data_IF_951730061020
#
_entry.id   IF_951730061020
#
_cell.length_a   1.000
_cell.length_b   1.000
_cell.length_c   1.000
_cell.angle_alpha   90.00
_cell.angle_beta   90.00
_cell.angle_gamma   90.00
#
_symmetry.space_group_name_H-M   'P 1'
#
loop_
_entity.id
_entity.type
_entity.pdbx_description
1 polymer ?
#
# COMPACT_ATOMS: atom_id res chain seq x y z
N UNK A 1 -26.21 36.38 1.83
CA UNK A 1 -25.70 35.84 0.62
C UNK A 1 -25.58 34.69 1.20
N UNK A 2 -26.20 33.06 0.30
CA UNK A 2 -26.02 31.68 0.58
C UNK A 2 -25.40 31.64 -0.42
N UNK A 3 -23.72 31.06 0.35
CA UNK A 3 -22.53 29.72 -0.17
C UNK A 3 -23.37 28.64 -0.29
N UNK A 4 -23.53 28.05 -1.32
CA UNK A 4 -24.53 26.98 -2.03
C UNK A 4 -23.25 25.72 -1.32
N UNK A 5 -23.21 25.11 -0.22
CA UNK A 5 -22.28 23.89 -0.27
C UNK A 5 -22.35 22.76 -1.48
N UNK A 6 -21.15 22.72 -1.94
CA UNK A 6 -21.07 21.77 -3.31
C UNK A 6 -21.24 19.96 -2.83
N UNK A 7 -21.69 19.51 -3.82
CA UNK A 7 -22.04 17.85 -3.68
C UNK A 7 -20.85 17.41 -2.66
N UNK A 8 -21.67 16.46 -1.38
CA UNK A 8 -20.52 15.94 -0.60
C UNK A 8 -19.25 14.66 -1.38
N UNK A 9 -18.63 15.69 -1.20
CA UNK A 9 -17.36 14.72 -1.80
C UNK A 9 -17.73 12.73 -0.97
N UNK A 10 -17.26 11.57 -1.83
CA UNK A 10 -17.39 10.77 -0.78
C UNK A 10 -16.42 10.46 0.67
N UNK A 11 -16.74 10.22 1.50
CA UNK A 11 -16.01 10.53 2.70
C UNK A 11 -14.61 9.83 2.62
N UNK A 12 -13.41 9.79 2.50
CA UNK A 12 -12.36 9.19 2.42
C UNK A 12 -11.58 8.71 3.86
N UNK A 13 -10.43 7.49 3.20
CA UNK A 13 -9.21 7.44 4.53
C UNK A 13 -8.21 6.85 3.92
N UNK A 14 -7.27 6.40 4.95
CA UNK A 14 -5.72 6.43 4.46
C UNK A 14 -6.06 4.94 4.81
N UNK A 15 -5.62 4.66 3.89
CA UNK A 15 -5.39 2.37 3.49
C UNK A 15 -3.86 2.74 3.91
N UNK A 16 -3.60 1.91 5.17
CA UNK A 16 -2.49 1.63 5.79
C UNK A 16 -2.02 -0.14 5.95
N UNK A 17 -1.49 -0.15 5.93
CA UNK A 17 -0.76 -1.55 6.18
C UNK A 17 0.58 -1.92 6.87
N UNK A 18 1.33 -3.30 5.95
CA UNK A 18 2.69 -3.77 5.87
C UNK A 18 2.83 -4.41 4.58
N UNK A 19 3.93 -4.15 3.81
CA UNK A 19 4.06 -5.44 2.83
C UNK A 19 5.40 -5.98 3.13
N UNK A 20 5.83 -6.90 2.74
CA UNK A 20 6.69 -7.78 3.55
C UNK A 20 7.51 -8.52 2.24
N UNK A 21 8.96 -8.06 1.34
CA UNK A 21 9.75 -8.68 0.71
C UNK A 21 10.67 -9.49 1.47
N UNK A 22 10.82 -10.86 1.23
CA UNK A 22 11.00 -11.78 1.69
C UNK A 22 12.54 -12.82 0.75
N UNK A 23 12.35 -12.53 -0.56
CA UNK A 23 13.73 -12.83 -1.33
C UNK A 23 14.26 -11.69 -1.77
N UNK A 24 15.59 -11.71 -2.05
CA UNK A 24 16.26 -10.55 -3.20
C UNK A 24 16.06 -9.85 -2.08
N UNK A 25 16.68 -9.43 -0.87
CA UNK A 25 16.90 -8.40 0.22
C UNK A 25 18.36 -8.10 0.16
N UNK A 26 17.97 -6.68 -0.21
CA UNK A 26 19.63 -6.20 0.19
C UNK A 26 19.13 -4.92 1.18
N UNK A 27 19.72 -4.53 2.43
CA UNK A 27 20.17 -3.80 3.63
C UNK A 27 20.73 -2.59 2.89
N UNK A 28 20.07 -1.32 3.69
CA UNK A 28 20.56 -0.10 3.02
C UNK A 28 21.77 0.36 4.12
N UNK A 29 21.95 -0.14 5.16
CA UNK A 29 23.07 0.05 6.32
C UNK A 29 22.47 1.21 6.93
N UNK A 30 21.09 1.80 7.10
CA UNK A 30 20.67 2.56 8.24
C UNK A 30 19.47 1.79 8.87
N UNK A 31 19.41 0.37 8.77
CA UNK A 31 18.26 -0.31 9.23
C UNK A 31 16.75 -0.26 8.27
N UNK A 32 16.67 0.60 7.27
CA UNK A 32 16.38 0.07 6.00
C UNK A 32 16.82 -0.88 5.02
N UNK A 33 16.09 -1.18 4.34
CA UNK A 33 16.35 -2.62 3.20
C UNK A 33 15.25 -1.92 1.79
N UNK A 34 15.85 -2.82 0.72
CA UNK A 34 15.08 -2.55 -0.47
C UNK A 34 15.14 -3.68 -1.52
N UNK A 35 14.75 -4.30 -2.21
CA UNK A 35 14.79 -5.53 -3.11
C UNK A 35 15.85 -5.57 -4.00
N UNK A 36 16.70 -6.41 -4.91
CA UNK A 36 17.77 -6.47 -5.82
C UNK A 36 17.26 -8.23 -6.43
N UNK A 37 17.66 -8.34 -7.75
CA UNK A 37 18.20 -9.05 -8.48
C UNK A 37 16.41 -9.50 -9.39
N UNK A 38 16.09 -8.02 -9.72
CA UNK A 38 14.76 -8.75 -10.25
C UNK A 38 13.59 -8.04 -9.06
N UNK A 39 13.96 -7.65 -7.91
CA UNK A 39 12.84 -6.88 -7.13
C UNK A 39 13.51 -5.36 -6.67
N UNK A 40 14.25 -4.72 -7.95
CA UNK A 40 14.89 -3.35 -7.84
C UNK A 40 13.46 -2.46 -7.60
N UNK A 41 12.46 -2.59 -7.94
CA UNK A 41 11.00 -1.86 -8.19
C UNK A 41 10.39 -1.41 -6.77
N UNK A 42 10.90 -2.60 -5.60
CA UNK A 42 10.89 -2.68 -4.02
C UNK A 42 11.25 -1.81 -3.54
N UNK A 43 11.12 -0.66 -3.75
CA UNK A 43 11.73 0.58 -2.74
C UNK A 43 10.89 1.76 -2.01
N UNK A 44 11.32 2.23 -0.60
CA UNK A 44 10.88 2.83 -0.13
C UNK A 44 10.22 3.71 -1.38
N UNK A 45 8.94 4.45 -1.46
CA UNK A 45 8.03 5.58 -2.16
C UNK A 45 7.77 4.81 -3.90
N UNK A 46 8.28 3.20 -3.64
CA UNK A 46 7.51 2.84 -4.47
C UNK A 46 6.05 2.51 -4.77
N UNK A 47 4.97 2.95 -6.13
CA UNK A 47 3.96 3.35 -6.10
C UNK A 47 2.97 2.14 -5.65
N UNK A 48 1.40 2.38 -4.96
CA UNK A 48 0.90 1.20 -4.25
C UNK A 48 -0.43 1.96 -4.74
N UNK A 49 -1.12 0.95 -5.64
CA UNK A 49 -2.45 1.60 -6.69
C UNK A 49 -3.52 1.00 -6.01
N UNK A 50 -4.55 1.34 -5.45
CA UNK A 50 -5.86 1.44 -4.60
C UNK A 50 -6.58 0.70 -5.98
N UNK A 51 -7.49 -0.24 -6.46
CA UNK A 51 -8.51 -0.39 -7.07
C UNK A 51 -9.39 -0.37 -6.37
N UNK A 52 -10.77 0.25 -6.94
CA UNK A 52 -12.46 -0.14 -6.36
C UNK A 52 -12.79 -1.62 -6.52
N UNK A 53 -14.25 -1.54 -6.05
CA UNK A 53 -14.83 -2.98 -6.86
C UNK A 53 -15.20 -2.99 -8.40
N UNK A 54 -15.11 -2.44 -9.24
CA UNK A 54 -14.93 -2.10 -10.44
C UNK A 54 -14.33 -2.31 -11.50
N UNK A 55 -12.78 -2.37 -11.00
CA UNK A 55 -11.36 -2.63 -11.13
C UNK A 55 -10.71 -1.20 -11.72
N UNK A 56 -11.60 -0.12 -11.60
CA UNK A 56 -11.30 1.27 -11.69
C UNK A 56 -9.80 1.57 -10.59
N UNK A 57 -8.94 2.71 -10.69
CA UNK A 57 -7.89 2.95 -9.87
C UNK A 57 -8.74 4.12 -9.40
N UNK A 58 -8.50 4.56 -7.75
CA UNK A 58 -9.42 4.89 -7.00
C UNK A 58 -8.82 6.04 -6.21
N UNK A 59 -7.43 5.31 -5.79
CA UNK A 59 -6.39 6.15 -5.11
C UNK A 59 -4.89 5.30 -5.86
N UNK A 60 -3.95 6.39 -5.30
CA UNK A 60 -2.61 5.82 -5.50
C UNK A 60 -1.49 6.75 -4.14
N UNK A 61 -0.90 5.71 -3.55
CA UNK A 61 0.07 6.35 -2.57
C UNK A 61 1.58 5.55 -2.76
N UNK A 62 1.97 4.87 -1.59
CA UNK A 62 3.57 4.50 -1.94
C UNK A 62 3.43 3.60 -0.42
N UNK A 63 4.81 3.07 -0.95
CA UNK A 63 5.28 2.09 0.29
C UNK A 63 6.28 3.53 0.61
N UNK A 64 6.21 3.57 2.76
CA UNK A 64 6.69 4.07 3.03
C UNK A 64 7.91 3.81 3.86
N UNK A 65 8.53 3.90 4.81
CA UNK A 65 9.57 3.60 5.43
C UNK A 65 9.45 1.84 5.57
N UNK A 66 11.08 1.48 5.63
CA UNK A 66 11.68 0.09 5.15
C UNK A 66 12.27 -0.24 6.88
N UNK A 67 12.10 -1.77 7.15
CA UNK A 67 12.73 -1.89 7.92
C UNK A 67 13.38 -3.45 7.58
N UNK A 68 14.99 -3.54 8.09
CA UNK A 68 15.76 -4.90 7.47
C UNK A 68 15.36 -5.57 8.75
N UNK A 69 14.95 -6.79 8.99
CA UNK A 69 14.90 -8.02 9.82
C UNK A 69 16.19 -8.89 9.55
N UNK A 70 17.21 -8.58 10.18
CA UNK A 70 18.19 -9.43 10.28
C UNK A 70 18.37 -11.24 10.85
N UNK A 71 17.48 -11.26 11.13
CA UNK A 71 17.41 -12.79 11.40
C UNK A 71 16.31 -13.41 10.20
N UNK A 72 15.80 -13.23 9.99
CA UNK A 72 15.01 -13.43 8.75
C UNK A 72 15.14 -13.32 7.11
N UNK A 73 16.21 -12.21 6.92
CA UNK A 73 16.32 -11.44 5.91
C UNK A 73 15.57 -11.27 5.30
N UNK A 74 14.21 -10.25 5.98
CA UNK A 74 13.22 -9.92 5.35
C UNK A 74 13.42 -8.20 5.38
N UNK A 75 12.77 -7.38 4.44
CA UNK A 75 12.46 -6.16 3.92
C UNK A 75 10.36 -5.54 4.32
N UNK A 76 10.49 -5.59 5.49
CA UNK A 76 9.15 -4.99 5.87
C UNK A 76 8.88 -3.32 5.30
N UNK A 77 8.45 -2.57 4.34
CA UNK A 77 7.22 -1.60 4.10
C UNK A 77 6.30 -0.90 4.76
N UNK A 78 6.26 0.12 5.40
CA UNK A 78 4.89 0.36 5.94
C UNK A 78 4.25 1.09 4.11
N UNK A 79 3.20 0.55 4.46
CA UNK A 79 2.03 1.22 3.51
C UNK A 79 0.79 2.24 3.85
N UNK A 80 1.25 3.14 3.23
CA UNK A 80 -0.08 4.17 3.36
C UNK A 80 -0.37 5.28 1.91
N UNK A 81 -1.62 4.91 1.69
CA UNK A 81 -2.29 5.56 0.62
C UNK A 81 -3.86 6.52 1.37
N UNK A 82 -3.12 7.84 0.87
CA UNK A 82 -4.61 8.83 1.53
C UNK A 82 -5.49 8.90 0.17
N UNK A 83 -6.45 9.03 0.87
CA UNK A 83 -7.43 10.05 0.40
C UNK A 83 -8.37 9.05 -0.83
N UNK A 84 -8.50 7.40 -0.14
CA UNK A 84 -9.36 6.20 -0.30
C UNK A 84 -10.91 6.45 -0.06
N UNK A 85 -11.37 6.41 -1.41
CA UNK A 85 -12.93 6.52 -0.45
C UNK A 85 -13.29 5.41 -0.10
N UNK A 86 -14.56 5.91 0.72
CA UNK A 86 -15.30 4.67 1.46
C UNK A 86 -16.71 4.20 0.95
N UNK A 87 -16.68 3.08 0.99
CA UNK A 87 -18.08 2.40 0.73
C UNK A 87 -17.69 1.25 0.06
N UNK A 88 -16.79 1.29 -0.31
CA UNK A 88 -16.56 -0.15 -1.56
C UNK A 88 -16.56 -1.68 -0.92
N UNK A 89 -17.08 -2.63 -0.87
CA UNK A 89 -17.30 -3.93 -0.71
C UNK A 89 -16.10 -4.75 -0.59
N UNK A 90 -15.40 -4.30 -1.19
CA UNK A 90 -13.46 -4.82 -2.02
C UNK A 90 -12.81 -3.69 -2.13
N UNK A 91 -11.61 -3.59 -1.44
CA UNK A 91 -10.56 -3.19 -2.67
C UNK A 91 -9.44 -3.83 -3.12
N UNK A 92 -8.83 -3.66 -4.13
CA UNK A 92 -7.30 -4.41 -4.61
C UNK A 92 -6.41 -3.41 -4.44
N UNK A 93 -4.70 -4.52 -3.97
CA UNK A 93 -4.42 -3.05 -3.64
C UNK A 93 -3.05 -3.82 -4.32
N UNK A 94 -2.43 -3.13 -5.37
CA UNK A 94 -1.14 -3.69 -5.88
C UNK A 94 0.44 -2.45 -5.67
N UNK A 95 0.99 -3.27 -4.99
CA UNK A 95 2.55 -2.80 -4.95
C UNK A 95 3.15 -2.93 -6.14
N UNK A 96 3.92 -1.42 -6.93
CA UNK A 96 4.53 -1.56 -7.62
C UNK A 96 3.85 -2.62 -9.04
N UNK A 97 4.03 -3.53 -9.84
CA UNK A 97 3.31 -4.15 -11.06
C UNK A 97 3.38 -5.63 -10.45
N UNK A 98 3.33 -5.96 -9.10
CA UNK A 98 3.67 -7.22 -8.57
C UNK A 98 2.10 -8.15 -8.30
N UNK A 99 1.22 -7.43 -9.00
CA UNK A 99 -0.22 -8.36 -8.90
C UNK A 99 -0.64 -7.28 -7.91
N UNK A 100 -1.82 -7.92 -7.35
CA UNK A 100 -2.84 -7.56 -6.35
C UNK A 100 -3.52 -8.51 -5.31
N UNK A 101 -3.36 -7.32 -4.54
CA UNK A 101 -3.82 -8.38 -3.03
C UNK A 101 -5.74 -7.67 -2.84
N UNK A 102 -6.62 -8.35 -2.66
CA UNK A 102 -8.06 -8.51 -2.39
C UNK A 102 -8.23 -8.20 -0.72
N UNK A 103 -9.11 -7.06 -0.01
CA UNK A 103 -9.65 -6.83 1.20
C UNK A 103 -10.68 -6.68 0.87
N UNK A 104 -11.30 -6.86 2.29
CA UNK A 104 -12.76 -6.32 2.36
C UNK A 104 -12.75 -5.24 2.69
N UNK A 105 -13.66 -3.96 2.37
CA UNK A 105 -13.84 -2.88 2.82
C UNK A 105 -13.75 -2.57 4.42
N UNK A 106 -13.81 -3.91 4.88
CA UNK A 106 -13.94 -3.29 6.62
C UNK A 106 -12.11 -3.52 7.17
N UNK A 107 -11.36 -4.42 6.30
CA UNK A 107 -9.90 -4.53 6.49
C UNK A 107 -9.34 -3.79 6.09
N UNK A 108 -9.90 -2.70 5.14
CA UNK A 108 -8.94 -1.96 4.16
C UNK A 108 -8.97 -0.46 5.49
N UNK A 109 -10.37 -0.34 5.63
CA UNK A 109 -10.61 0.83 6.72
C UNK A 109 -9.95 0.87 7.90
N UNK A 110 -9.51 -0.32 8.63
CA UNK A 110 -9.11 -0.76 9.91
C UNK A 110 -7.44 -0.32 9.85
N UNK A 111 -7.39 -0.61 8.53
CA UNK A 111 -6.02 -0.63 8.19
C UNK A 111 -5.10 -1.97 8.40
N UNK A 112 -5.91 -2.81 7.90
CA UNK A 112 -5.59 -4.41 8.46
C UNK A 112 -4.24 -4.59 6.47
N UNK A 113 -4.40 -3.95 5.82
CA UNK A 113 -3.58 -4.30 4.63
C UNK A 113 -2.25 -5.14 5.26
N UNK A 114 -1.99 -6.58 4.72
CA UNK A 114 -1.16 -7.54 5.15
C UNK A 114 -0.75 -7.82 3.61
N UNK A 115 0.40 -7.42 3.10
CA UNK A 115 0.85 -8.34 2.01
C UNK A 115 2.53 -8.95 1.54
N UNK A 116 3.13 -10.41 1.02
CA UNK A 116 3.93 -10.54 0.71
C UNK A 116 4.61 -11.02 -0.41
N UNK A 117 5.64 -10.87 -0.77
CA UNK A 117 6.13 -10.95 -2.19
C UNK A 117 7.36 -12.24 -1.49
N UNK A 118 8.08 -13.11 -2.41
CA UNK A 118 9.51 -13.86 -2.49
C UNK A 118 9.27 -14.67 -3.29
#
# INVERSE_FOLDING_TARGET
MTANSGPDAPATFTLKGSFALTDSVVPDGNGGCGGTRGYDDILEGAGVTVYGASGDVIATGGLGNSTYDGDTYDCTFKVAVPDVPKGERFYKVEVSHRGTVQLSGKEAENGDFGASLG
#
